data_IF_112275022079
#
_entry.id   IF_112275022079
#
_cell.length_a   1.000
_cell.length_b   1.000
_cell.length_c   1.000
_cell.angle_alpha   90.00
_cell.angle_beta   90.00
_cell.angle_gamma   90.00
#
_symmetry.space_group_name_H-M   'P 1'
#
loop_
_entity.id
_entity.type
_entity.pdbx_description
1 polymer ?
#
# COMPACT_ATOMS: atom_id res chain seq x y z
N UNK A 1 -18.72 4.36 -10.54
CA UNK A 1 -18.12 4.90 -9.84
C UNK A 1 -16.84 4.22 -9.91
N UNK A 2 -16.76 2.96 -9.70
CA UNK A 2 -15.21 2.36 -9.99
C UNK A 2 -14.48 2.64 -11.39
N UNK A 3 -15.61 2.66 -12.53
CA UNK A 3 -14.66 3.08 -13.97
C UNK A 3 -13.86 4.54 -13.92
N UNK A 4 -14.55 5.37 -12.88
CA UNK A 4 -14.49 6.84 -12.75
C UNK A 4 -13.10 6.99 -12.19
N UNK A 5 -12.54 6.75 -11.16
CA UNK A 5 -11.99 6.19 -10.09
C UNK A 5 -10.13 5.93 -10.93
N UNK A 6 -10.79 4.44 -11.80
CA UNK A 6 -9.74 4.02 -12.34
C UNK A 6 -9.11 5.16 -13.74
N UNK A 7 -9.91 5.45 -14.24
CA UNK A 7 -9.18 6.76 -14.65
C UNK A 7 -8.52 8.02 -14.48
N UNK A 8 -8.92 7.70 -13.07
CA UNK A 8 -8.34 8.91 -12.45
C UNK A 8 -6.75 9.11 -11.88
N UNK A 9 -6.61 7.54 -11.20
CA UNK A 9 -5.62 6.98 -10.80
C UNK A 9 -4.23 7.79 -11.57
N UNK A 10 -4.21 6.71 -12.82
CA UNK A 10 -2.85 7.06 -13.80
C UNK A 10 -2.28 9.02 -13.88
N UNK A 11 -3.56 9.24 -13.88
CA UNK A 11 -3.48 11.00 -13.92
C UNK A 11 -2.96 11.42 -12.27
N UNK A 12 -3.54 11.05 -11.54
CA UNK A 12 -3.17 11.48 -10.02
C UNK A 12 -1.64 11.01 -9.88
N UNK A 13 -1.50 9.79 -9.82
CA UNK A 13 -0.11 9.42 -9.88
C UNK A 13 0.88 10.18 -10.47
N UNK A 14 0.70 10.75 -11.68
CA UNK A 14 1.74 11.54 -12.92
C UNK A 14 1.76 12.85 -11.85
N UNK A 15 0.70 13.21 -11.52
CA UNK A 15 0.49 14.81 -10.75
C UNK A 15 1.22 14.65 -9.20
N UNK A 16 1.39 13.50 -8.61
CA UNK A 16 2.01 13.11 -7.39
C UNK A 16 3.21 13.08 -7.73
N UNK A 17 3.98 12.51 -9.14
CA UNK A 17 5.31 12.57 -9.01
C UNK A 17 5.64 13.70 -9.87
N UNK A 18 5.33 14.62 -10.60
CA UNK A 18 5.71 15.80 -11.05
C UNK A 18 5.86 16.67 -9.31
N UNK A 19 4.55 16.81 -8.54
CA UNK A 19 4.73 17.36 -7.72
C UNK A 19 6.23 16.84 -6.39
N UNK A 20 6.15 15.35 -6.26
CA UNK A 20 7.46 15.45 -5.38
C UNK A 20 8.50 15.52 -6.13
N UNK A 21 8.80 15.04 -7.63
CA UNK A 21 10.34 15.98 -8.07
C UNK A 21 10.31 17.28 -7.86
N UNK A 22 9.21 18.05 -8.44
CA UNK A 22 9.43 20.03 -7.89
C UNK A 22 9.79 19.72 -6.42
N UNK A 23 9.57 18.99 -5.12
CA UNK A 23 9.96 19.42 -4.23
C UNK A 23 11.18 18.58 -4.01
N UNK A 24 11.80 17.72 -3.82
CA UNK A 24 12.51 17.09 -4.57
C UNK A 24 13.80 17.94 -4.73
N UNK A 25 13.93 18.83 -5.39
CA UNK A 25 14.26 19.72 -6.24
C UNK A 25 14.38 20.84 -5.21
N UNK A 26 13.77 21.75 -4.81
CA UNK A 26 13.33 23.00 -4.28
C UNK A 26 13.45 22.69 -2.68
N UNK A 27 13.22 22.06 -1.68
CA UNK A 27 13.27 22.11 -0.96
C UNK A 27 14.29 20.96 0.28
N UNK A 28 14.90 20.99 1.23
CA UNK A 28 16.57 20.23 1.93
C UNK A 28 15.75 19.12 2.40
N UNK A 29 16.15 18.04 1.30
CA UNK A 29 15.67 16.71 1.42
C UNK A 29 17.08 15.61 2.27
N UNK A 30 17.01 15.66 3.42
CA UNK A 30 17.58 14.72 4.01
C UNK A 30 17.11 13.65 3.71
N UNK A 31 17.84 12.13 3.65
CA UNK A 31 18.03 10.82 3.50
C UNK A 31 18.45 10.59 5.40
N UNK A 32 16.94 9.30 5.45
CA UNK A 32 17.31 9.49 7.14
C UNK A 32 17.31 7.84 7.21
N UNK A 33 17.95 6.87 6.91
CA UNK A 33 18.40 5.33 6.11
C UNK A 33 17.27 4.76 7.88
N UNK A 34 17.48 5.05 8.88
CA UNK A 34 17.15 4.58 10.27
C UNK A 34 15.70 4.90 10.24
N UNK A 35 15.04 5.89 9.39
CA UNK A 35 13.37 5.93 9.29
C UNK A 35 12.83 5.29 8.43
N UNK A 36 13.97 4.70 7.44
CA UNK A 36 13.08 3.75 6.34
C UNK A 36 12.74 2.30 7.35
N UNK A 37 14.01 1.77 7.78
CA UNK A 37 13.84 0.56 8.58
C UNK A 37 12.66 0.71 9.49
N UNK A 38 12.45 1.81 10.30
CA UNK A 38 11.47 1.88 11.44
C UNK A 38 10.20 1.79 10.63
N UNK A 39 9.56 2.27 9.44
CA UNK A 39 8.81 2.11 8.67
C UNK A 39 8.26 0.82 7.92
N UNK A 40 9.78 0.02 7.73
CA UNK A 40 9.17 -1.05 7.77
C UNK A 40 9.33 -2.07 8.44
N UNK A 41 9.63 -1.85 9.68
CA UNK A 41 9.44 -2.70 11.13
C UNK A 41 8.00 -2.55 11.61
N UNK A 42 7.36 -0.98 11.83
CA UNK A 42 6.32 -0.75 11.96
C UNK A 42 5.17 -1.52 11.25
N UNK A 43 5.29 -1.38 9.85
CA UNK A 43 4.77 -1.65 8.53
C UNK A 43 4.69 -3.65 8.96
N UNK A 44 5.30 -3.89 9.37
CA UNK A 44 5.52 -5.22 9.58
C UNK A 44 4.52 -5.94 10.49
N UNK A 45 5.24 -5.00 11.98
CA UNK A 45 4.33 -5.12 12.72
C UNK A 45 2.20 -4.94 12.60
N UNK A 46 2.08 -3.86 12.50
CA UNK A 46 0.73 -2.92 11.79
C UNK A 46 0.08 -4.32 11.06
N UNK A 47 1.06 -5.31 10.14
CA UNK A 47 0.08 -5.91 9.09
C UNK A 47 0.07 -7.21 9.81
N UNK A 48 1.15 -7.49 10.50
CA UNK A 48 1.13 -8.67 11.70
C UNK A 48 0.10 -9.08 12.43
N UNK A 49 0.06 -7.93 12.90
CA UNK A 49 -1.26 -7.81 14.13
C UNK A 49 -2.89 -7.56 13.16
N UNK A 50 -3.08 -7.06 12.12
CA UNK A 50 -3.89 -7.30 11.24
C UNK A 50 -3.98 -8.64 10.85
N UNK A 51 -3.17 -9.38 10.00
CA UNK A 51 -3.66 -10.58 10.11
C UNK A 51 -3.54 -11.94 11.07
N UNK A 52 -2.91 -11.48 12.18
CA UNK A 52 -3.47 -12.29 13.47
C UNK A 52 -4.71 -12.46 13.77
N UNK A 53 -5.54 -10.76 14.04
CA UNK A 53 -6.62 -10.57 14.11
C UNK A 53 -7.85 -11.00 13.30
N UNK A 54 -7.57 -11.80 12.12
CA UNK A 54 -8.47 -11.69 11.18
C UNK A 54 -8.03 -13.46 11.05
N UNK A 55 -7.14 -13.85 11.16
CA UNK A 55 -7.18 -15.58 11.71
C UNK A 55 -7.88 -15.80 13.67
N UNK A 56 -7.94 -14.82 14.50
CA UNK A 56 -8.40 -15.02 15.48
C UNK A 56 -9.79 -14.95 14.80
N UNK A 57 -10.70 -14.01 14.03
CA UNK A 57 -12.51 -14.10 13.51
C UNK A 57 -12.28 -15.21 13.01
N UNK A 58 -11.82 -15.65 12.19
CA UNK A 58 -12.04 -17.00 11.43
C UNK A 58 -11.84 -18.18 12.19
N UNK A 59 -11.57 -18.20 13.31
CA UNK A 59 -11.52 -19.49 14.52
C UNK A 59 -13.07 -19.10 15.18
N UNK A 60 -13.53 -18.20 14.90
CA UNK A 60 -15.24 -17.60 15.63
C UNK A 60 -16.53 -17.50 14.36
N UNK A 61 -16.10 -17.72 13.45
CA UNK A 61 -16.69 -17.54 12.47
C UNK A 61 -16.78 -17.99 11.43
N UNK A 62 -17.68 -19.35 10.75
CA UNK A 62 -17.64 -19.83 9.71
C UNK A 62 -17.17 -18.69 8.56
N UNK A 63 -18.83 -18.36 8.67
CA UNK A 63 -18.93 -17.05 7.23
C UNK A 63 -17.93 -15.90 6.88
N UNK A 64 -17.11 -15.85 8.26
CA UNK A 64 -16.02 -15.22 8.07
C UNK A 64 -14.75 -15.57 7.78
N UNK A 65 -14.61 -16.50 7.70
CA UNK A 65 -13.72 -17.82 7.31
C UNK A 65 -13.97 -17.91 5.71
N UNK A 66 -15.08 -17.70 5.45
CA UNK A 66 -15.42 -18.33 3.54
C UNK A 66 -15.28 -17.15 3.11
N UNK A 67 -15.02 -15.70 3.16
CA UNK A 67 -15.45 -14.70 2.88
C UNK A 67 -13.86 -14.07 2.95
N UNK A 68 -13.07 -14.69 3.81
CA UNK A 68 -11.42 -14.11 4.19
C UNK A 68 -10.47 -15.06 2.71
N UNK A 69 -11.07 -16.16 2.63
CA UNK A 69 -10.77 -17.21 1.86
C UNK A 69 -11.20 -16.32 -0.05
N UNK A 70 -12.21 -15.96 -0.28
CA UNK A 70 -12.52 -14.97 -1.79
C UNK A 70 -11.36 -13.99 -1.77
N UNK A 71 -11.55 -13.23 -0.69
CA UNK A 71 -10.74 -12.01 -0.65
C UNK A 71 -9.61 -12.27 -1.04
N UNK A 72 -8.53 -13.68 -0.33
CA UNK A 72 -7.47 -13.78 -0.77
C UNK A 72 -7.06 -13.83 -2.09
N UNK A 73 -8.25 -15.15 -2.78
CA UNK A 73 -7.73 -15.25 -4.37
C UNK A 73 -8.19 -14.42 -5.45
N UNK A 74 -8.64 -13.40 -4.71
CA UNK A 74 -9.60 -12.24 -5.68
C UNK A 74 -7.93 -11.08 -5.44
N UNK A 75 -7.07 -10.97 -4.52
CA UNK A 75 -6.01 -10.64 -4.34
C UNK A 75 -5.21 -10.65 -4.71
N UNK A 76 -5.03 -12.33 -5.16
CA UNK A 76 -3.61 -13.09 -5.71
C UNK A 76 -3.88 -12.85 -7.43
N UNK A 77 -5.45 -12.59 -7.68
CA UNK A 77 -5.24 -12.66 -9.44
C UNK A 77 -5.33 -11.42 -9.62
N UNK A 78 -5.39 -10.44 -8.75
CA UNK A 78 -4.89 -8.65 -8.82
C UNK A 78 -3.73 -8.59 -8.86
N UNK A 79 -3.00 -9.18 -8.32
CA UNK A 79 -1.60 -9.28 -8.18
C UNK A 79 -0.86 -9.54 -9.68
N UNK A 80 -1.35 -10.63 -9.91
CA UNK A 80 -0.83 -11.48 -10.80
C UNK A 80 -1.22 -10.74 -12.18
N UNK A 81 -2.26 -10.39 -12.29
CA UNK A 81 -2.38 -9.04 -13.10
C UNK A 81 -1.92 -7.96 -13.62
N UNK A 82 -1.60 -7.11 -11.95
CA UNK A 82 -0.21 -6.39 -11.71
C UNK A 82 1.02 -6.68 -12.34
N UNK A 83 1.47 -7.86 -12.10
CA UNK A 83 2.76 -8.05 -12.02
C UNK A 83 2.59 -8.31 -13.79
N UNK A 84 1.81 -8.71 -13.92
CA UNK A 84 1.91 -8.80 -15.93
C UNK A 84 1.92 -8.20 -16.22
N UNK A 85 1.04 -6.84 -16.00
CA UNK A 85 1.46 -5.71 -16.65
C UNK A 85 2.37 -4.76 -16.33
N UNK A 86 3.40 -4.78 -14.90
CA UNK A 86 4.53 -4.33 -14.98
C UNK A 86 5.51 -5.19 -15.63
N UNK A 87 5.48 -6.11 -16.48
CA UNK A 87 6.25 -7.21 -16.60
C UNK A 87 6.16 -6.10 -18.35
N UNK A 88 5.03 -5.76 -19.16
CA UNK A 88 4.55 -5.42 -20.15
C UNK A 88 5.14 -3.72 -20.16
N UNK A 89 5.35 -3.56 -19.09
CA UNK A 89 5.30 -1.67 -18.68
C UNK A 89 5.69 -1.59 -18.10
N UNK A 90 6.98 -1.56 -17.84
CA UNK A 90 8.46 -1.72 -16.68
C UNK A 90 8.64 -0.33 -15.83
N UNK A 91 7.89 0.91 -16.80
CA UNK A 91 7.50 2.14 -16.10
C UNK A 91 6.67 2.74 -15.81
N UNK A 92 5.58 1.62 -14.94
CA UNK A 92 4.22 1.46 -13.66
C UNK A 92 4.82 1.78 -12.73
N UNK A 93 6.36 0.78 -12.38
CA UNK A 93 7.20 0.78 -11.59
C UNK A 93 7.01 2.45 -10.89
N UNK A 94 7.78 3.43 -11.74
CA UNK A 94 7.99 4.71 -11.54
C UNK A 94 6.71 5.80 -11.13
N UNK A 95 5.05 4.99 -11.22
CA UNK A 95 4.42 5.81 -10.42
C UNK A 95 4.30 5.32 -9.24
N UNK A 96 4.04 4.46 -8.87
CA UNK A 96 4.44 4.29 -6.92
C UNK A 96 5.02 5.14 -6.21
N UNK A 97 6.36 5.80 -6.18
CA UNK A 97 6.50 7.00 -5.60
C UNK A 97 5.30 8.01 -6.04
N UNK A 98 5.09 8.14 -7.64
CA UNK A 98 3.65 9.27 -7.43
C UNK A 98 2.49 9.41 -6.77
N UNK A 99 2.08 7.86 -5.85
CA UNK A 99 0.91 7.83 -4.91
C UNK A 99 1.55 8.29 -4.04
N UNK A 100 2.39 8.31 -3.62
CA UNK A 100 2.91 8.71 -2.53
C UNK A 100 3.21 10.60 -2.49
N UNK A 101 3.63 10.96 -3.04
CA UNK A 101 3.35 12.64 -3.99
C UNK A 101 1.79 12.91 -4.13
N UNK A 102 1.23 12.06 -4.14
CA UNK A 102 -0.40 12.31 -4.61
C UNK A 102 -0.83 13.02 -3.18
N UNK A 103 -0.84 11.87 -2.62
CA UNK A 103 -1.53 11.53 -1.27
C UNK A 103 -0.73 11.99 0.40
N UNK A 104 0.62 12.22 0.30
CA UNK A 104 1.45 12.53 1.20
C UNK A 104 1.85 13.75 1.26
N UNK A 105 2.22 14.22 0.38
CA UNK A 105 3.53 15.10 0.14
C UNK A 105 2.56 16.37 0.35
N UNK A 106 0.86 16.53 0.00
CA UNK A 106 0.40 17.99 0.59
C UNK A 106 0.08 18.00 1.83
N UNK A 107 0.67 17.12 2.67
CA UNK A 107 0.48 17.03 4.52
C UNK A 107 1.61 17.67 4.44
N UNK A 108 2.84 17.74 3.97
CA UNK A 108 4.41 18.52 4.59
C UNK A 108 4.16 19.84 3.98
N UNK A 109 2.79 19.92 3.64
CA UNK A 109 2.68 21.92 3.38
C UNK A 109 1.71 22.38 4.23
N UNK A 110 0.41 21.70 4.16
CA UNK A 110 -0.91 22.20 4.89
C UNK A 110 -0.87 21.59 6.64
N UNK A 111 0.42 21.04 6.84
CA UNK A 111 0.62 20.72 8.51
C UNK A 111 -0.05 19.51 8.55
N UNK A 112 0.87 18.56 8.92
CA UNK A 112 0.31 17.36 9.67
C UNK A 112 0.16 17.28 11.05
N UNK A 113 -1.23 16.54 11.36
CA UNK A 113 -2.18 16.56 12.50
C UNK A 113 -2.56 15.10 11.91
N UNK A 114 -3.65 14.81 13.23
CA UNK A 114 -4.27 13.27 13.73
C UNK A 114 -5.98 13.53 11.66
N UNK A 115 -6.21 15.11 12.26
CA UNK A 115 -7.50 15.00 11.27
C UNK A 115 -6.85 15.11 9.68
N UNK A 116 -5.72 15.69 9.04
CA UNK A 116 -4.99 15.64 7.89
C UNK A 116 -4.41 14.35 7.62
N UNK A 117 -3.99 13.51 8.57
CA UNK A 117 -3.44 12.56 8.33
C UNK A 117 -4.68 11.13 7.72
N UNK A 118 -5.97 11.48 8.72
CA UNK A 118 -7.13 10.27 8.70
C UNK A 118 -7.53 10.85 7.19
N UNK A 119 -7.10 12.05 6.98
CA UNK A 119 -8.17 12.30 5.57
C UNK A 119 -7.37 11.30 4.56
N UNK A 120 -5.72 12.25 4.39
CA UNK A 120 -4.69 11.30 3.01
C UNK A 120 -4.89 9.78 3.20
N UNK A 121 -4.95 9.02 4.62
CA UNK A 121 -4.74 7.70 4.81
C UNK A 121 -6.53 7.55 4.30
N UNK A 122 -7.45 8.04 4.51
CA UNK A 122 -8.89 7.40 3.54
C UNK A 122 -9.30 7.30 2.54
N UNK A 123 -7.95 8.75 1.48
CA UNK A 123 -8.72 8.85 0.09
C UNK A 123 -7.45 7.73 -0.38
N UNK A 124 -6.06 7.51 0.49
CA UNK A 124 -5.10 6.69 0.08
C UNK A 124 -6.16 5.21 0.32
N UNK A 125 -6.56 4.73 1.38
CA UNK A 125 -7.36 3.21 1.09
C UNK A 125 -8.57 2.97 0.32
N UNK A 126 -9.00 4.18 0.06
CA UNK A 126 -9.75 4.13 -0.54
C UNK A 126 -9.87 4.68 -2.34
N UNK A 127 -8.59 4.92 -2.76
CA UNK A 127 -8.09 4.01 -3.91
C UNK A 127 -7.74 3.28 -4.30
N UNK A 128 -7.27 2.36 -3.36
CA UNK A 128 -7.52 0.99 -3.31
C UNK A 128 -8.27 -0.48 -3.80
N UNK A 129 -9.47 0.45 -2.90
CA UNK A 129 -10.64 -0.26 -2.67
C UNK A 129 -11.27 -0.73 -4.42
N UNK A 130 -10.34 -0.63 -5.67
CA UNK A 130 -10.95 -0.77 -6.64
C UNK A 130 -9.92 -2.45 -6.92
N UNK A 131 -9.13 -2.41 -6.34
CA UNK A 131 -8.18 -3.88 -6.77
C UNK A 131 -7.72 -4.55 -5.39
N UNK A 132 -8.32 -3.73 -3.89
CA UNK A 132 -8.17 -4.35 -2.88
C UNK A 132 -9.17 -4.94 -2.01
N UNK A 133 -9.95 -5.92 -1.37
CA UNK A 133 -10.82 -5.74 -0.54
C UNK A 133 -10.94 -4.68 0.27
N UNK A 134 -12.67 -5.16 0.54
CA UNK A 134 -12.70 -3.67 1.93
C UNK A 134 -11.53 -3.73 2.98
N UNK A 135 -12.07 -5.44 3.74
CA UNK A 135 -10.87 -6.01 4.65
C UNK A 135 -9.52 -5.40 4.52
N UNK A 136 -8.85 -5.65 3.41
CA UNK A 136 -7.54 -5.29 2.86
C UNK A 136 -7.23 -3.75 3.06
N UNK A 137 -8.12 -3.20 2.49
CA UNK A 137 -8.53 -1.63 2.81
C UNK A 137 -8.63 -0.72 3.72
N UNK A 138 -9.29 -1.34 4.88
CA UNK A 138 -9.29 -1.33 6.39
C UNK A 138 -7.92 -1.28 6.86
N UNK A 139 -6.91 -2.18 6.93
CA UNK A 139 -5.18 -2.77 7.15
C UNK A 139 -4.91 -1.46 6.59
N UNK A 140 -5.21 -1.37 5.42
CA UNK A 140 -4.28 0.05 4.12
C UNK A 140 -4.55 1.08 4.93
N UNK A 141 -5.43 1.04 5.15
CA UNK A 141 -5.65 2.47 5.83
C UNK A 141 -5.24 2.97 7.53
N UNK A 142 -5.19 2.01 7.99
CA UNK A 142 -4.78 1.76 9.61
C UNK A 142 -3.25 2.26 9.38
N UNK A 143 -2.56 1.61 8.71
CA UNK A 143 -0.64 1.31 8.42
C UNK A 143 -0.85 2.70 7.41
N UNK A 144 -1.14 3.31 6.41
CA UNK A 144 -0.83 5.18 6.28
C UNK A 144 -1.23 5.82 7.29
N UNK A 145 -2.14 5.86 8.21
CA UNK A 145 -2.65 7.02 9.20
C UNK A 145 -1.43 7.24 10.32
N UNK A 146 -0.77 5.66 10.48
CA UNK A 146 -0.09 5.63 11.25
C UNK A 146 1.23 6.15 10.85
N UNK A 147 1.63 5.63 9.69
CA UNK A 147 2.65 6.07 8.45
C UNK A 147 2.85 7.45 8.52
N UNK A 148 1.79 8.05 8.02
CA UNK A 148 1.80 9.59 8.19
C UNK A 148 1.78 10.90 9.56
N UNK A 149 1.61 9.88 10.41
CA UNK A 149 1.71 9.96 12.11
C UNK A 149 3.30 10.24 12.57
N UNK A 150 3.91 8.86 12.03
CA UNK A 150 4.92 8.88 12.67
C UNK A 150 6.45 8.94 11.60
N UNK A 151 5.85 8.61 10.09
CA UNK A 151 7.21 8.84 9.65
C UNK A 151 7.14 9.87 8.46
N UNK A 152 6.02 10.25 8.14
CA UNK A 152 5.81 10.99 7.42
C UNK A 152 6.74 12.46 8.18
N UNK A 153 6.41 12.81 9.11
CA UNK A 153 6.98 14.48 9.75
C UNK A 153 8.73 13.82 9.65
N UNK A 154 9.24 12.92 9.09
CA UNK A 154 10.65 12.70 9.13
C UNK A 154 11.04 13.26 7.31
N UNK A 155 10.31 13.53 6.47
CA UNK A 155 10.39 13.55 5.29
C UNK A 155 9.90 13.16 4.62
N UNK A 156 9.82 13.42 3.48
CA UNK A 156 8.85 12.61 2.08
C UNK A 156 9.44 11.18 1.63
N UNK A 157 11.34 11.54 1.78
CA UNK A 157 12.00 10.37 1.38
C UNK A 157 11.78 8.49 1.85
N UNK A 158 11.79 9.07 2.97
CA UNK A 158 11.32 7.83 4.06
C UNK A 158 10.14 7.12 3.85
N UNK A 159 9.40 7.78 3.66
CA UNK A 159 8.32 7.54 3.50
C UNK A 159 7.99 6.68 1.73
N UNK A 160 8.80 7.22 0.52
CA UNK A 160 8.52 6.62 -0.51
C UNK A 160 9.22 5.25 -0.48
N UNK A 161 10.26 5.53 -0.17
CA UNK A 161 11.49 4.32 -0.17
C UNK A 161 11.35 3.25 0.67
N UNK A 162 10.58 3.55 1.67
CA UNK A 162 9.80 2.04 2.35
C UNK A 162 8.36 2.04 2.11
N UNK A 163 7.77 2.34 1.13
CA UNK A 163 6.33 1.96 0.66
C UNK A 163 6.92 1.28 -0.69
N UNK A 164 8.27 1.85 -1.36
CA UNK A 164 8.84 0.98 -2.92
C UNK A 164 9.32 -0.62 -1.73
N UNK A 165 10.25 -0.32 -1.18
CA UNK A 165 11.03 -1.75 -0.37
C UNK A 165 9.37 -2.90 -0.30
N UNK A 166 8.69 -2.34 0.07
CA UNK A 166 7.39 -3.06 0.90
C UNK A 166 6.70 -3.55 -0.77
N UNK A 167 6.35 -2.69 -1.67
CA UNK A 167 5.89 -3.52 -2.84
C UNK A 167 6.88 -4.29 -3.45
N UNK A 168 7.94 -3.92 -3.91
CA UNK A 168 8.80 -4.73 -4.59
C UNK A 168 8.76 -5.82 -3.44
N UNK A 169 8.80 -5.86 -2.12
CA UNK A 169 9.27 -7.33 -1.72
C UNK A 169 7.78 -8.15 -1.50
N UNK A 170 6.61 -7.63 -1.90
CA UNK A 170 5.47 -8.01 -2.30
C UNK A 170 5.02 -9.06 -3.47
N UNK A 171 5.77 -8.04 -4.67
CA UNK A 171 5.86 -8.75 -5.86
C UNK A 171 6.88 -9.98 -6.23
N UNK A 172 7.94 -9.66 -4.97
CA UNK A 172 9.23 -10.79 -4.88
C UNK A 172 8.58 -11.96 -4.14
N UNK A 173 7.32 -11.94 -3.37
CA UNK A 173 6.88 -12.84 -2.43
C UNK A 173 5.65 -13.46 -3.22
N UNK A 174 5.42 -12.94 -4.28
CA UNK A 174 4.31 -13.48 -4.73
C UNK A 174 4.24 -15.33 -5.83
N UNK A 175 5.63 -15.40 -6.29
CA UNK A 175 5.73 -16.67 -7.08
C UNK A 175 5.73 -17.64 -5.64
N UNK A 176 6.32 -17.49 -4.49
CA UNK A 176 6.35 -18.46 -3.50
C UNK A 176 5.08 -18.69 -3.13
N UNK A 177 4.16 -17.54 -2.60
CA UNK A 177 2.56 -18.04 -2.23
C UNK A 177 1.98 -18.61 -2.93
N UNK A 178 1.67 -18.36 -4.29
CA UNK A 178 1.56 -19.54 -5.21
C UNK A 178 1.83 -20.89 -5.57
N UNK A 179 3.05 -21.04 -5.38
CA UNK A 179 3.56 -22.52 -5.36
C UNK A 179 3.16 -23.41 -4.10
N UNK A 180 2.70 -22.76 -2.67
CA UNK A 180 2.29 -23.30 -2.01
C UNK A 180 1.03 -23.50 -1.84
N UNK A 181 -0.26 -22.94 -2.73
CA UNK A 181 -1.72 -22.84 -2.52
C UNK A 181 -1.90 -24.28 -3.14
N UNK A 182 -0.84 -24.15 -4.53
CA UNK A 182 -1.21 -25.48 -5.27
C UNK A 182 -0.27 -26.37 -5.03
N UNK A 183 0.29 -26.71 -4.33
CA UNK A 183 1.19 -27.82 -4.11
C UNK A 183 0.43 -28.74 -2.64
N UNK A 184 -0.39 -27.69 -1.78
CA UNK A 184 -1.66 -27.76 -0.98
C UNK A 184 -2.91 -28.18 -1.26
N UNK A 185 -3.31 -28.03 -3.00
CA UNK A 185 -4.65 -28.42 -3.02
C UNK A 185 -4.66 -29.84 -4.31
N UNK A 186 -3.39 -30.28 -4.42
CA UNK A 186 -2.91 -31.62 -5.16
C UNK A 186 -2.93 -32.65 -3.66
N UNK A 187 -3.28 -32.63 -2.33
CA UNK A 187 -2.71 -32.97 -1.37
C UNK A 187 -3.80 -33.30 -0.62
N UNK A 188 -5.28 -32.45 -1.15
CA UNK A 188 -6.44 -32.95 -0.82
C UNK A 188 -7.65 -33.62 -2.06
#
# INVERSE_FOLDING_TARGET
MRRLLHKLIIPGKIAGLLFLIFHLLTEKNEFKPLVIVYYLLFTALLAGLWFGGNILLSYFSKSYDDKLEEDEQNASIALMKIKAEVKRNPWQILLIPGEDGFFFLPLLYIGINPLSAFIAAALFAAAHCAYKSLNACIGTFFIAYFLCLLVLPQGIIPMVAGHLIVDISVFLCLPYMNKTKLDGSSAS
#
